data_IF_185659490365
#
_entry.id   IF_185659490365
#
_cell.length_a   1.000
_cell.length_b   1.000
_cell.length_c   1.000
_cell.angle_alpha   90.00
_cell.angle_beta   90.00
_cell.angle_gamma   90.00
#
_symmetry.space_group_name_H-M   'P 1'
#
loop_
_entity.id
_entity.type
_entity.pdbx_description
1 polymer ?
#
# COMPACT_ATOMS: atom_id res chain seq x y z
N UNK A 1 16.11 -18.49 15.49
CA UNK A 1 15.74 -18.08 13.69
C UNK A 1 14.50 -18.06 13.18
N UNK A 2 13.97 -17.09 12.24
CA UNK A 2 12.71 -16.92 11.49
C UNK A 2 12.15 -18.37 10.91
N UNK A 3 12.99 -19.48 10.69
CA UNK A 3 12.63 -20.78 10.03
C UNK A 3 11.94 -21.36 11.78
N UNK A 4 12.60 -21.70 12.40
CA UNK A 4 12.04 -22.48 13.69
C UNK A 4 10.86 -21.54 14.18
N UNK A 5 10.96 -20.57 14.18
CA UNK A 5 9.31 -19.85 14.67
C UNK A 5 8.59 -20.08 13.58
N UNK A 6 8.31 -20.27 12.28
CA UNK A 6 7.54 -20.33 11.31
C UNK A 6 7.44 -21.70 11.69
N UNK A 7 8.30 -23.05 12.09
CA UNK A 7 7.83 -24.30 12.15
C UNK A 7 6.97 -24.18 13.43
N UNK A 8 7.36 -23.90 14.69
CA UNK A 8 6.81 -24.00 15.87
C UNK A 8 5.11 -23.54 15.52
N UNK A 9 4.93 -22.02 14.86
CA UNK A 9 3.68 -21.65 14.61
C UNK A 9 2.78 -22.41 13.95
N UNK A 10 3.47 -23.53 13.01
CA UNK A 10 3.01 -24.36 11.87
C UNK A 10 2.72 -25.55 13.30
N UNK A 11 3.41 -25.78 14.15
CA UNK A 11 2.85 -27.21 14.94
C UNK A 11 1.95 -26.32 15.62
N UNK A 12 1.42 -25.07 15.95
CA UNK A 12 0.13 -24.32 16.92
C UNK A 12 -1.05 -23.83 15.93
N UNK A 13 -0.51 -24.81 14.18
CA UNK A 13 -1.71 -24.32 13.36
C UNK A 13 -1.96 -22.57 13.03
N UNK A 14 -1.20 -22.05 13.42
CA UNK A 14 -0.61 -20.65 13.29
C UNK A 14 -0.36 -20.62 11.67
N UNK A 15 -1.28 -19.51 10.97
CA UNK A 15 -0.75 -19.04 9.46
C UNK A 15 0.28 -17.86 9.80
N UNK A 16 1.44 -18.31 9.26
CA UNK A 16 2.60 -17.24 9.19
C UNK A 16 2.55 -16.01 8.30
N UNK A 17 2.77 -15.23 8.34
CA UNK A 17 3.08 -13.64 7.33
C UNK A 17 4.01 -13.14 7.55
N UNK A 18 5.29 -12.92 6.71
CA UNK A 18 6.95 -11.60 7.55
C UNK A 18 6.67 -11.03 5.97
N UNK A 19 6.85 -10.07 7.11
CA UNK A 19 7.79 -8.74 6.72
C UNK A 19 9.09 -8.59 6.38
N UNK A 20 9.34 -8.45 5.24
CA UNK A 20 10.79 -8.73 4.79
C UNK A 20 11.11 -6.79 4.61
N UNK A 21 11.77 -6.94 6.00
CA UNK A 21 11.31 -5.24 6.41
C UNK A 21 12.77 -4.25 5.88
N UNK A 22 12.66 -2.79 5.65
CA UNK A 22 14.06 -2.19 4.88
C UNK A 22 14.37 -3.06 3.28
N UNK A 23 12.84 -3.66 2.84
CA UNK A 23 13.32 -4.35 1.74
C UNK A 23 13.79 -3.46 0.50
N UNK A 24 13.02 -2.28 0.86
CA UNK A 24 13.51 -0.83 -0.55
C UNK A 24 14.77 -0.76 -0.60
N UNK A 25 15.44 -0.71 0.86
CA UNK A 25 16.90 -0.28 0.89
C UNK A 25 17.59 -1.92 0.54
N UNK A 26 17.32 -2.95 1.03
CA UNK A 26 17.76 -4.49 0.60
C UNK A 26 17.96 -4.48 -1.10
N UNK A 27 16.93 -4.50 -1.86
CA UNK A 27 16.78 -4.37 -3.34
C UNK A 27 17.52 -3.21 -4.17
N UNK A 28 17.72 -2.52 -3.53
CA UNK A 28 18.31 -1.16 -3.96
C UNK A 28 20.13 -1.51 -3.62
N UNK A 29 20.32 -2.12 -2.78
CA UNK A 29 21.90 -1.98 -2.21
C UNK A 29 22.57 -3.45 -2.36
N UNK A 30 21.71 -4.44 -1.66
CA UNK A 30 21.82 -5.59 -1.39
C UNK A 30 20.98 -6.85 -2.21
N UNK A 31 20.58 -6.93 -3.53
CA UNK A 31 19.67 -7.90 -3.71
C UNK A 31 19.80 -8.83 -4.10
N UNK A 32 20.99 -9.43 -3.83
CA UNK A 32 21.20 -11.11 -3.75
C UNK A 32 21.08 -11.63 -2.11
N UNK A 33 20.97 -10.27 -1.34
CA UNK A 33 21.23 -10.43 0.13
C UNK A 33 19.18 -11.02 0.29
N UNK A 34 18.56 -9.80 -0.44
CA UNK A 34 17.06 -10.28 -0.18
C UNK A 34 16.72 -11.95 -1.00
N UNK A 35 17.40 -11.83 -2.16
CA UNK A 35 17.05 -13.48 -2.65
C UNK A 35 16.97 -14.66 -2.01
N UNK A 36 18.48 -14.50 -1.59
CA UNK A 36 18.76 -15.54 -0.46
C UNK A 36 18.25 -16.04 1.02
N UNK A 37 17.76 -14.63 1.16
CA UNK A 37 16.65 -15.26 2.65
C UNK A 37 15.44 -15.66 2.19
N UNK A 38 14.98 -14.72 0.92
CA UNK A 38 13.57 -15.42 0.13
C UNK A 38 13.97 -16.90 -0.20
N UNK A 39 15.30 -17.31 -0.52
CA UNK A 39 15.16 -18.88 -0.96
C UNK A 39 15.28 -19.68 0.19
N UNK A 40 15.59 -19.43 1.61
CA UNK A 40 15.61 -19.92 2.68
C UNK A 40 13.96 -20.06 3.34
N UNK A 41 13.08 -19.02 3.19
CA UNK A 41 12.00 -18.71 4.03
C UNK A 41 11.30 -19.63 3.01
N UNK A 42 11.02 -19.57 1.15
CA UNK A 42 10.23 -19.82 0.73
C UNK A 42 9.93 -21.65 0.73
N UNK A 43 10.71 -22.65 1.56
CA UNK A 43 10.71 -23.51 1.87
C UNK A 43 9.77 -24.11 3.11
N UNK A 44 9.45 -22.53 3.81
CA UNK A 44 8.44 -23.32 4.88
C UNK A 44 6.89 -22.62 4.63
N UNK A 45 6.02 -22.94 5.43
CA UNK A 45 4.72 -22.80 5.26
C UNK A 45 4.30 -21.24 4.92
N UNK A 46 5.62 -19.96 5.33
CA UNK A 46 4.79 -19.13 5.12
C UNK A 46 3.99 -18.66 3.94
N UNK A 47 3.10 -18.11 4.37
CA UNK A 47 1.32 -17.59 3.30
C UNK A 47 1.70 -16.50 2.48
N UNK A 48 2.25 -14.99 2.95
CA UNK A 48 2.43 -14.32 2.40
C UNK A 48 3.67 -13.74 2.87
N UNK A 49 4.28 -12.80 2.10
CA UNK A 49 5.31 -11.92 2.10
C UNK A 49 5.21 -10.96 1.63
N UNK A 50 5.58 -9.94 2.75
CA UNK A 50 5.38 -8.20 3.09
C UNK A 50 6.82 -7.81 2.45
N UNK A 51 6.38 -6.82 0.96
CA UNK A 51 7.72 -5.86 0.63
C UNK A 51 7.57 -4.53 1.01
N UNK A 52 7.93 -3.72 2.10
CA UNK A 52 7.81 -2.44 2.52
C UNK A 52 8.77 -1.61 1.94
N UNK A 53 7.74 -0.56 1.46
CA UNK A 53 8.87 0.35 1.53
C UNK A 53 9.09 1.77 2.90
N UNK A 54 10.07 0.68 3.72
CA UNK A 54 10.32 1.08 4.95
C UNK A 54 9.91 2.67 5.40
N UNK A 55 11.19 2.99 4.75
CA UNK A 55 11.48 4.87 4.39
C UNK A 55 11.01 5.55 3.94
N UNK A 56 10.07 4.99 2.91
CA UNK A 56 9.43 5.93 1.88
C UNK A 56 10.10 6.08 0.84
N UNK A 57 11.11 5.81 -0.05
CA UNK A 57 12.15 5.92 -0.81
C UNK A 57 12.27 5.67 -2.01
N UNK A 58 10.64 5.14 -2.24
CA UNK A 58 10.76 4.46 -3.74
C UNK A 58 9.80 5.32 -4.73
N UNK A 59 10.47 5.34 -5.68
CA UNK A 59 9.45 5.64 -7.08
C UNK A 59 8.57 5.05 -7.36
N UNK A 60 7.95 5.01 -8.63
CA UNK A 60 6.91 4.29 -8.89
C UNK A 60 8.16 3.05 -9.94
N UNK A 61 8.69 3.62 -10.82
CA UNK A 61 9.28 3.25 -11.83
C UNK A 61 10.14 1.71 -11.32
N UNK A 62 10.94 2.30 -9.61
CA UNK A 62 12.00 1.47 -8.94
C UNK A 62 10.51 0.69 -8.09
N UNK A 63 9.65 0.53 -7.90
CA UNK A 63 8.89 -0.48 -7.64
C UNK A 63 8.39 -1.54 -8.49
N UNK A 64 7.96 -0.75 -9.72
CA UNK A 64 8.06 -2.02 -11.23
C UNK A 64 9.65 -2.97 -11.54
N UNK A 65 10.31 -2.29 -11.26
CA UNK A 65 11.74 -2.70 -11.37
C UNK A 65 11.48 -3.76 -10.24
N UNK A 66 11.77 -3.62 -9.01
CA UNK A 66 12.35 -4.33 -7.92
C UNK A 66 11.52 -5.56 -7.86
N UNK A 67 9.97 -5.42 -7.95
CA UNK A 67 8.46 -6.11 -7.88
C UNK A 67 8.97 -7.16 -9.24
N UNK A 68 9.52 -6.69 -10.84
CA UNK A 68 9.49 -7.78 -11.75
C UNK A 68 10.79 -8.71 -11.05
N UNK A 69 11.46 -8.18 -10.37
CA UNK A 69 12.99 -9.29 -9.73
C UNK A 69 12.52 -9.69 -9.34
N UNK A 70 11.36 -9.54 -8.39
CA UNK A 70 10.61 -10.69 -7.13
C UNK A 70 9.35 -11.83 -7.47
N UNK A 71 9.23 -11.05 -9.34
CA UNK A 71 7.95 -11.85 -9.35
C UNK A 71 8.34 -12.70 -10.59
N UNK A 72 10.06 -12.49 -11.31
CA UNK A 72 10.35 -13.27 -12.00
C UNK A 72 11.29 -14.10 -11.37
N UNK A 73 11.33 -14.44 -10.43
CA UNK A 73 12.17 -15.29 -9.46
C UNK A 73 11.12 -16.02 -8.83
N UNK A 74 10.24 -15.49 -8.28
CA UNK A 74 9.45 -15.98 -7.14
C UNK A 74 7.83 -16.08 -8.23
N UNK A 75 7.30 -16.89 -8.89
CA UNK A 75 6.34 -16.57 -9.52
C UNK A 75 4.71 -16.64 -9.12
N UNK A 76 4.87 -17.75 -8.34
CA UNK A 76 3.97 -18.19 -7.99
C UNK A 76 3.42 -17.54 -6.19
N UNK A 77 4.77 -16.41 -5.71
CA UNK A 77 4.78 -16.56 -4.58
C UNK A 77 3.51 -15.43 -4.11
N UNK A 78 2.68 -15.25 -2.87
CA UNK A 78 1.96 -14.18 -3.08
C UNK A 78 2.70 -13.44 -2.37
N UNK A 79 2.77 -11.36 -2.74
CA UNK A 79 3.45 -10.53 -2.21
C UNK A 79 2.41 -9.65 -2.05
N UNK A 80 2.69 -8.74 -0.86
CA UNK A 80 1.83 -7.93 -0.32
C UNK A 80 2.57 -6.49 -0.21
N UNK A 81 2.62 -5.40 -0.70
CA UNK A 81 3.01 -4.28 -1.13
C UNK A 81 2.69 -3.06 0.54
N UNK A 82 3.69 -2.48 0.86
CA UNK A 82 3.53 -1.88 2.32
C UNK A 82 3.99 -0.37 1.70
N UNK A 83 3.79 0.51 1.73
CA UNK A 83 4.36 1.72 1.12
C UNK A 83 3.81 3.03 2.11
N UNK A 84 4.94 3.75 2.68
CA UNK A 84 5.38 5.06 3.21
C UNK A 84 5.56 5.84 2.61
N UNK A 85 4.80 6.97 2.90
CA UNK A 85 4.32 8.36 2.14
C UNK A 85 5.74 9.39 2.41
N UNK A 86 6.81 9.54 2.57
CA UNK A 86 7.83 10.50 3.05
C UNK A 86 8.08 11.18 1.61
N UNK A 87 7.97 11.02 -0.05
CA UNK A 87 7.81 11.69 -0.27
C UNK A 87 7.10 11.71 -0.85
N UNK A 88 5.54 11.60 -0.62
CA UNK A 88 4.31 11.94 -1.12
C UNK A 88 4.11 10.91 -2.16
N UNK A 89 4.57 9.57 -2.30
CA UNK A 89 4.56 8.83 -3.42
C UNK A 89 3.63 7.65 -2.86
N UNK A 90 3.51 7.42 -1.55
CA UNK A 90 2.85 6.12 -1.15
C UNK A 90 1.90 5.48 -2.56
N UNK A 91 0.81 6.30 -2.50
CA UNK A 91 0.16 6.62 -3.59
C UNK A 91 0.55 5.82 -5.05
N UNK A 92 1.03 6.61 -5.60
CA UNK A 92 1.52 5.83 -6.79
C UNK A 92 2.39 4.82 -6.53
N UNK A 93 3.64 4.62 -5.81
CA UNK A 93 3.70 3.42 -5.36
C UNK A 93 3.16 2.20 -5.59
N UNK A 94 2.22 2.49 -4.97
CA UNK A 94 0.47 1.05 -4.41
C UNK A 94 0.19 0.73 -6.25
N UNK A 95 0.09 1.81 -6.70
CA UNK A 95 -0.60 1.61 -8.30
C UNK A 95 0.81 1.21 -9.03
N UNK A 96 1.95 1.08 -8.65
CA UNK A 96 2.69 0.75 -9.79
C UNK A 96 2.92 -0.88 -8.98
N UNK A 97 2.94 -1.13 -8.11
CA UNK A 97 3.06 -2.13 -7.12
C UNK A 97 1.80 -3.12 -7.83
N UNK A 98 0.70 -2.71 -7.69
CA UNK A 98 -1.00 -3.33 -8.32
C UNK A 98 -0.64 -4.21 -9.92
N UNK A 99 -0.05 -2.54 -10.35
CA UNK A 99 0.28 -3.20 -11.93
C UNK A 99 1.74 -4.38 -12.20
N UNK A 100 2.25 -4.05 -11.27
CA UNK A 100 3.29 -5.32 -11.02
C UNK A 100 2.75 -6.81 -10.71
N UNK A 101 1.58 -7.14 -10.11
CA UNK A 101 1.07 -8.06 -10.23
C UNK A 101 1.23 -8.67 -8.49
N UNK A 102 1.31 -7.54 -7.30
CA UNK A 102 1.41 -8.19 -6.08
C UNK A 102 -0.80 -8.84 -6.05
N UNK A 103 -0.56 -8.74 -5.38
CA UNK A 103 -1.95 -9.55 -4.40
C UNK A 103 -2.69 -9.32 -3.40
N UNK A 104 -1.63 -8.21 -2.21
CA UNK A 104 -2.45 -7.35 -1.50
C UNK A 104 -2.08 -6.08 -0.53
N UNK A 105 -2.51 -4.95 -0.66
CA UNK A 105 -2.15 -3.77 -0.30
C UNK A 105 -2.02 -3.33 1.49
N UNK A 106 -0.85 -2.95 2.10
CA UNK A 106 -1.14 -2.59 2.96
C UNK A 106 -1.68 -0.87 3.03
N UNK A 107 -2.96 -0.23 3.46
CA UNK A 107 -3.16 0.91 3.62
C UNK A 107 -3.72 1.29 5.12
N UNK A 108 -3.94 2.20 5.35
CA UNK A 108 -4.45 2.91 6.59
C UNK A 108 -5.60 3.96 6.47
N UNK A 109 -6.13 3.98 7.44
CA UNK A 109 -7.69 5.27 7.40
C UNK A 109 -6.62 6.50 7.96
N UNK A 110 -6.85 7.31 6.49
CA UNK A 110 -6.41 8.79 7.04
C UNK A 110 -5.12 8.85 6.30
N UNK A 111 -4.26 7.75 6.15
CA UNK A 111 -2.76 7.32 5.77
C UNK A 111 -1.88 7.89 6.89
N UNK A 112 -2.45 7.63 8.10
CA UNK A 112 -1.99 7.79 9.26
C UNK A 112 -0.80 6.39 9.66
N UNK A 113 0.56 6.63 10.40
CA UNK A 113 1.55 6.25 10.63
C UNK A 113 2.35 6.47 10.75
N UNK A 114 3.93 6.20 11.05
CA UNK A 114 4.93 6.74 10.88
C UNK A 114 5.64 7.88 10.25
N UNK A 115 6.11 8.97 10.41
CA UNK A 115 6.54 9.84 9.66
C UNK A 115 5.23 10.70 8.54
N UNK A 116 5.70 10.31 7.87
CA UNK A 116 4.74 11.28 6.88
C UNK A 116 3.02 10.27 6.45
N UNK A 117 3.63 9.11 6.95
CA UNK A 117 2.20 8.09 6.96
C UNK A 117 2.64 6.87 6.22
N UNK A 118 1.48 6.98 5.93
CA UNK A 118 1.18 5.41 4.48
C UNK A 118 0.62 5.61 3.56
N UNK A 119 -0.10 4.77 2.99
CA UNK A 119 -0.61 4.92 1.48
C UNK A 119 -2.07 4.74 1.85
N UNK A 120 -3.25 6.31 2.19
CA UNK A 120 -4.50 6.16 2.96
C UNK A 120 -5.32 5.52 2.06
N UNK A 121 -6.47 4.81 2.91
CA UNK A 121 -7.42 3.58 2.36
C UNK A 121 -8.31 3.65 1.10
N UNK A 122 -8.53 5.19 1.15
CA UNK A 122 -9.82 5.94 0.35
C UNK A 122 -9.11 6.14 -0.79
N UNK A 123 -7.70 6.66 -0.91
CA UNK A 123 -7.32 7.27 -2.41
C UNK A 123 -6.63 5.74 -2.99
N UNK A 124 -6.45 4.55 -2.33
CA UNK A 124 -6.07 3.13 -2.69
C UNK A 124 -7.52 2.98 -3.31
N UNK A 125 -8.41 2.50 -2.87
CA UNK A 125 -9.78 2.89 -2.99
C UNK A 125 -10.33 2.88 -4.35
N UNK A 126 -10.11 4.85 -4.28
CA UNK A 126 -10.66 5.10 -5.40
C UNK A 126 -9.81 4.84 -6.49
N UNK A 127 -8.88 4.65 -6.67
CA UNK A 127 -7.38 4.08 -7.76
C UNK A 127 -7.35 2.50 -8.05
N UNK A 128 -7.90 1.84 -7.29
CA UNK A 128 -8.25 0.71 -7.71
C UNK A 128 -9.64 0.23 -8.55
N UNK A 129 -11.05 1.40 -7.93
CA UNK A 129 -12.22 1.12 -8.79
C UNK A 129 -12.23 1.93 -10.14
N UNK A 130 -11.70 2.99 -10.10
CA UNK A 130 -11.40 3.68 -11.22
C UNK A 130 -10.54 3.56 -12.22
N UNK A 131 -9.08 2.80 -12.38
CA UNK A 131 -8.04 2.58 -12.92
C UNK A 131 -7.87 1.54 -13.53
N UNK A 132 -8.41 0.43 -12.12
CA UNK A 132 -8.70 -0.72 -12.60
C UNK A 132 -9.69 -1.62 -12.69
N UNK A 133 -10.97 -1.22 -12.26
CA UNK A 133 -12.26 -1.50 -12.62
C UNK A 133 -11.95 -2.78 -11.22
N UNK A 134 -11.14 -2.38 -10.30
CA UNK A 134 -11.10 -3.64 -9.37
C UNK A 134 -12.75 -3.61 -8.71
N UNK A 135 -13.07 -5.28 -7.93
CA UNK A 135 -14.10 -5.46 -7.19
C UNK A 135 -13.33 -5.47 -5.66
N UNK A 136 -13.77 -4.81 -4.81
CA UNK A 136 -13.37 -4.81 -3.41
C UNK A 136 -14.67 -4.65 -2.77
N UNK A 137 -14.93 -5.62 -1.62
CA UNK A 137 -15.81 -5.36 -0.66
C UNK A 137 -15.80 -4.41 0.45
N UNK A 138 -15.08 -3.36 -0.09
CA UNK A 138 -15.04 -1.92 0.73
C UNK A 138 -16.51 -1.14 0.21
N UNK A 139 -17.13 -0.57 1.09
CA UNK A 139 -18.06 0.06 1.16
C UNK A 139 -17.68 1.80 1.55
N UNK A 140 -18.07 2.43 -0.30
CA UNK A 140 -17.30 3.47 -0.36
C UNK A 140 -18.11 4.86 0.39
N UNK A 141 -19.48 4.66 0.62
CA UNK A 141 -20.42 5.59 1.09
C UNK A 141 -20.02 5.47 2.76
N UNK A 142 -19.26 4.72 3.14
CA UNK A 142 -18.31 5.09 4.37
C UNK A 142 -17.22 5.11 4.96
N UNK A 143 -16.81 5.79 3.21
CA UNK A 143 -15.05 6.25 3.88
C UNK A 143 -15.21 7.35 4.25
N UNK A 144 -15.65 8.46 4.46
CA UNK A 144 -15.86 9.60 5.53
C UNK A 144 -16.49 9.26 6.12
N UNK A 145 -17.31 8.59 6.71
CA UNK A 145 -17.71 7.97 8.13
C UNK A 145 -16.09 7.61 8.99
N UNK A 146 -15.68 6.70 8.80
CA UNK A 146 -14.28 5.77 9.43
C UNK A 146 -13.05 6.90 9.59
N UNK A 147 -13.02 7.99 8.47
CA UNK A 147 -12.48 8.59 7.97
C UNK A 147 -12.25 9.83 9.60
N UNK A 148 -13.37 10.32 10.07
CA UNK A 148 -13.85 10.88 11.10
C UNK A 148 -13.69 10.13 12.45
N UNK A 149 -14.00 9.08 12.50
CA UNK A 149 -14.05 8.40 13.47
C UNK A 149 -12.44 8.09 13.94
N UNK A 150 -11.49 7.69 13.01
CA UNK A 150 -10.20 7.96 13.01
C UNK A 150 -9.59 9.04 13.60
N UNK A 151 -9.68 10.46 12.75
CA UNK A 151 -9.61 11.57 13.26
C UNK A 151 -10.21 12.15 14.97
N UNK A 152 -11.10 11.66 15.36
CA UNK A 152 -11.52 11.72 16.28
C UNK A 152 -10.75 10.80 17.64
N UNK A 153 -10.50 9.82 17.75
CA UNK A 153 -9.69 8.55 18.30
C UNK A 153 -8.68 8.98 18.11
N UNK A 154 -7.71 9.52 17.36
CA UNK A 154 -6.15 9.57 16.94
C UNK A 154 -6.26 11.35 17.09
N UNK A 155 -6.60 12.25 17.50
CA UNK A 155 -6.31 13.62 17.62
C UNK A 155 -5.89 14.00 15.67
N UNK A 156 -5.26 13.29 15.15
CA UNK A 156 -5.00 14.07 14.18
C UNK A 156 -6.12 14.55 13.36
N UNK A 157 -5.95 15.94 12.70
CA UNK A 157 -7.06 16.11 12.17
C UNK A 157 -6.52 16.12 10.33
N UNK A 158 -7.95 16.09 9.90
CA UNK A 158 -7.94 15.58 8.35
C UNK A 158 -7.57 16.64 7.78
N UNK A 159 -6.43 17.31 6.64
CA UNK A 159 -6.58 18.45 6.18
C UNK A 159 -7.59 18.65 5.16
N UNK A 160 -8.23 19.75 5.26
CA UNK A 160 -9.03 20.12 4.19
C UNK A 160 -9.22 20.14 3.11
N UNK A 161 -7.58 19.88 2.44
CA UNK A 161 -7.65 19.53 1.26
C UNK A 161 -7.33 18.29 1.11
N UNK A 162 -7.25 16.94 1.57
CA UNK A 162 -6.86 16.02 1.78
C UNK A 162 -7.80 15.09 0.55
N UNK A 163 -7.15 14.50 -0.42
CA UNK A 163 -7.79 13.89 -1.30
C UNK A 163 -9.09 12.92 -1.14
N UNK A 164 -10.07 12.89 -1.42
CA UNK A 164 -11.36 11.58 -1.55
C UNK A 164 -12.41 12.10 -0.40
N UNK A 165 -11.38 12.30 0.98
CA UNK A 165 -12.08 12.44 2.56
C UNK A 165 -11.73 14.09 2.85
N UNK A 166 -11.42 14.76 2.14
CA UNK A 166 -11.29 16.00 3.18
C UNK A 166 -12.43 17.27 2.78
N UNK A 167 -13.01 18.09 3.54
CA UNK A 167 -13.74 18.74 3.65
C UNK A 167 -14.18 19.85 2.17
N UNK A 168 -12.85 19.96 1.22
CA UNK A 168 -12.57 20.55 0.27
C UNK A 168 -13.00 20.03 -1.24
N UNK A 169 -12.89 18.88 -0.82
CA UNK A 169 -13.00 18.25 -2.35
C UNK A 169 -13.80 18.06 -3.25
N UNK A 170 -15.02 18.87 -3.11
CA UNK A 170 -16.47 19.31 -3.54
C UNK A 170 -16.09 20.86 -4.19
N UNK A 171 -15.44 21.65 -3.20
CA UNK A 171 -15.46 22.95 -3.33
C UNK A 171 -14.26 23.48 -4.46
N UNK A 172 -15.54 24.05 -5.63
CA UNK A 172 -14.56 25.24 -6.52
C UNK A 172 -15.10 26.67 -6.70
N UNK A 173 -13.88 27.25 -6.31
CA UNK A 173 -13.84 28.23 -6.25
C UNK A 173 -13.69 29.49 -7.43
N UNK A 174 -12.63 28.61 -8.70
CA UNK A 174 -12.69 29.20 -9.93
C UNK A 174 -13.67 29.00 -11.06
N UNK A 175 -14.60 30.57 -11.53
CA UNK A 175 -15.33 30.16 -12.40
C UNK A 175 -15.11 29.27 -13.80
N UNK A 176 -13.82 28.90 -14.08
CA UNK A 176 -13.82 28.22 -15.79
C UNK A 176 -13.75 26.07 -14.35
N UNK A 177 -13.28 26.52 -13.74
CA UNK A 177 -14.06 24.89 -13.13
C UNK A 177 -15.09 24.68 -12.98
N UNK A 178 -16.14 25.46 -12.03
CA UNK A 178 -17.72 25.10 -12.05
C UNK A 178 -17.56 24.91 -13.35
N UNK A 179 -17.68 26.10 -14.53
CA UNK A 179 -18.01 25.20 -15.63
C UNK A 179 -17.72 24.05 -16.59
N UNK A 180 -16.52 23.69 -16.23
CA UNK A 180 -15.76 22.40 -16.49
C UNK A 180 -16.57 21.08 -15.79
N UNK A 181 -17.06 21.56 -14.78
CA UNK A 181 -17.80 20.31 -14.24
C UNK A 181 -19.49 20.06 -14.62
N UNK A 182 -19.97 21.37 -14.44
CA UNK A 182 -21.21 21.56 -14.89
C UNK A 182 -21.31 20.80 -16.51
N UNK A 183 -20.57 21.01 -17.49
CA UNK A 183 -19.97 20.57 -19.01
C UNK A 183 -20.27 19.02 -19.03
N UNK A 184 -19.25 18.50 -17.89
CA UNK A 184 -19.15 17.16 -17.90
C UNK A 184 -19.86 16.04 -16.90
N UNK A 185 -20.98 16.70 -16.00
CA UNK A 185 -21.58 16.15 -15.09
C UNK A 185 -20.64 15.70 -14.08
N UNK A 186 -19.82 16.12 -13.56
CA UNK A 186 -18.70 15.79 -12.66
C UNK A 186 -19.32 15.85 -10.89
#
# INVERSE_FOLDING_TARGET
>A
DIINVVHYADEQDIGVNVYLEDWSNGMKDSPEYVFQLMDGLKQTSIRRYMLPDTLGILNPLQVIEYMRKMKKRYPNTHFDFHAHNDYDLAVSNVLAAVLSGVKGLHTTINGLGERAGNAPLSSVQAILKDHFNAVTNIDESRLNDVSRVVESYSGIVIPANKPIVGENVFTQVAGVHADGDNKNNL
#
